data_IF_889653759346
#
_entry.id   IF_889653759346
#
_cell.length_a   1.000
_cell.length_b   1.000
_cell.length_c   1.000
_cell.angle_alpha   90.00
_cell.angle_beta   90.00
_cell.angle_gamma   90.00
#
_symmetry.space_group_name_H-M   'P 1'
#
loop_
_entity.id
_entity.type
_entity.pdbx_description
1 polymer ?
#
# COMPACT_ATOMS: atom_id res chain seq x y z
N UNK A 1 10.54 -66.06 -28.86
CA UNK A 1 9.98 -65.50 -29.90
C UNK A 1 8.77 -65.61 -29.34
N UNK A 2 8.09 -64.28 -29.22
CA UNK A 2 8.93 -62.65 -29.22
C UNK A 2 7.67 -62.26 -28.63
N UNK A 3 8.86 -60.99 -28.44
CA UNK A 3 8.62 -59.48 -27.04
C UNK A 3 7.55 -58.63 -27.93
N UNK A 4 6.17 -58.57 -27.15
CA UNK A 4 5.55 -57.39 -27.32
C UNK A 4 6.31 -56.20 -26.02
N UNK A 5 7.12 -55.55 -26.08
CA UNK A 5 7.46 -54.76 -25.19
C UNK A 5 6.36 -53.71 -25.57
N UNK A 6 5.47 -53.54 -24.42
CA UNK A 6 4.22 -52.38 -24.29
C UNK A 6 5.44 -50.88 -24.23
N UNK A 7 6.04 -50.37 -24.99
CA UNK A 7 7.15 -49.38 -25.10
C UNK A 7 5.50 -48.34 -25.07
N UNK A 8 4.94 -47.89 -23.74
CA UNK A 8 4.36 -46.59 -23.36
C UNK A 8 5.28 -45.61 -23.84
N UNK A 9 5.07 -44.76 -24.65
CA UNK A 9 5.45 -43.88 -25.40
C UNK A 9 6.30 -42.69 -24.71
N UNK A 10 7.15 -42.19 -24.05
CA UNK A 10 7.29 -41.33 -22.89
C UNK A 10 6.66 -40.03 -23.52
N UNK A 11 5.36 -39.58 -22.60
CA UNK A 11 4.58 -38.04 -23.14
C UNK A 11 5.21 -37.68 -23.16
N UNK A 12 5.50 -36.47 -24.35
CA UNK A 12 6.38 -35.73 -24.30
C UNK A 12 6.27 -34.48 -23.11
N UNK A 13 6.90 -34.68 -22.76
CA UNK A 13 6.95 -33.28 -21.40
C UNK A 13 7.01 -31.88 -21.86
N UNK A 14 5.75 -31.11 -22.09
CA UNK A 14 5.31 -30.23 -22.42
C UNK A 14 6.31 -29.47 -22.13
N UNK A 15 7.55 -29.16 -22.85
CA UNK A 15 8.42 -28.27 -23.11
C UNK A 15 8.30 -26.67 -22.41
N UNK A 16 8.53 -25.89 -20.97
CA UNK A 16 8.62 -25.26 -20.68
C UNK A 16 7.25 -24.59 -20.34
N UNK A 17 7.05 -24.97 -19.22
CA UNK A 17 6.62 -23.92 -18.60
C UNK A 17 7.09 -22.58 -18.70
N UNK A 18 6.43 -22.04 -19.03
CA UNK A 18 6.85 -20.37 -19.19
C UNK A 18 7.40 -19.81 -17.95
N UNK A 19 8.03 -18.94 -17.78
CA UNK A 19 8.63 -18.51 -16.46
C UNK A 19 7.34 -17.97 -16.05
N UNK A 20 6.28 -18.02 -15.21
CA UNK A 20 4.75 -17.35 -15.22
C UNK A 20 5.74 -15.97 -14.50
N UNK A 21 6.02 -15.50 -15.99
CA UNK A 21 6.34 -13.93 -15.93
C UNK A 21 5.30 -13.10 -14.99
N UNK A 22 5.71 -13.24 -13.56
CA UNK A 22 5.30 -12.35 -12.55
C UNK A 22 4.47 -10.90 -13.43
N UNK A 23 2.99 -10.61 -13.90
CA UNK A 23 2.90 -9.39 -14.41
C UNK A 23 3.45 -8.81 -13.79
N UNK A 24 4.28 -7.29 -14.42
CA UNK A 24 4.82 -6.36 -14.06
C UNK A 24 4.43 -5.43 -12.98
N UNK A 25 3.69 -4.92 -12.00
CA UNK A 25 2.92 -4.67 -11.16
C UNK A 25 1.89 -3.63 -11.91
N UNK A 26 0.95 -4.04 -11.94
CA UNK A 26 -0.10 -2.42 -12.87
C UNK A 26 0.16 -1.55 -11.98
N UNK A 27 0.08 -0.04 -12.32
CA UNK A 27 0.26 0.82 -12.20
C UNK A 27 -0.57 1.38 -11.45
N UNK A 28 -0.36 1.40 -9.92
CA UNK A 28 -1.55 0.96 -8.74
C UNK A 28 -2.49 2.61 -8.97
N UNK A 29 -3.69 2.54 -9.37
CA UNK A 29 -4.84 3.52 -9.14
C UNK A 29 -4.80 4.29 -7.95
N UNK A 30 -3.96 5.89 -8.18
CA UNK A 30 -4.01 6.57 -7.39
C UNK A 30 -5.03 6.27 -6.02
N UNK A 31 -4.53 6.95 -4.66
CA UNK A 31 -5.19 6.96 -3.86
C UNK A 31 -6.36 8.18 -4.25
N UNK A 32 -7.43 7.99 -4.62
CA UNK A 32 -8.41 9.17 -4.08
C UNK A 32 -8.96 9.29 -2.73
N UNK A 33 -8.74 10.36 -2.34
CA UNK A 33 -9.34 10.87 -0.49
C UNK A 33 -10.47 11.95 -0.73
N UNK A 34 -11.24 12.09 -0.38
CA UNK A 34 -12.38 13.37 -0.05
C UNK A 34 -11.92 14.69 0.98
N UNK A 35 -11.57 15.67 0.82
CA UNK A 35 -10.88 17.04 1.49
C UNK A 35 -11.39 16.77 2.47
N UNK A 36 -11.08 17.29 3.84
CA UNK A 36 -11.59 17.31 5.14
C UNK A 36 -12.17 18.52 5.05
N UNK A 37 -11.12 20.05 4.58
CA UNK A 37 -11.54 20.49 4.65
C UNK A 37 -10.86 21.67 5.57
N UNK A 38 -9.85 20.65 6.42
CA UNK A 38 -9.05 20.84 6.89
C UNK A 38 -7.46 20.99 6.27
N UNK A 39 -6.73 22.10 5.98
CA UNK A 39 -5.46 22.13 5.53
C UNK A 39 -4.54 21.47 5.79
N UNK A 40 -3.90 21.32 7.21
CA UNK A 40 -3.08 20.57 7.74
C UNK A 40 -3.53 19.01 7.57
N UNK A 41 -4.82 18.49 7.65
CA UNK A 41 -4.91 17.06 7.21
C UNK A 41 -5.10 16.90 5.94
N UNK A 42 -5.18 17.61 5.28
CA UNK A 42 -5.08 17.31 3.49
C UNK A 42 -4.01 17.66 3.10
N UNK A 43 -3.48 18.20 3.64
CA UNK A 43 -1.68 17.99 3.44
C UNK A 43 -1.29 16.57 4.11
N UNK A 44 -1.24 16.00 5.13
CA UNK A 44 -1.08 14.76 5.17
C UNK A 44 -1.45 13.60 4.26
N UNK A 45 -3.02 14.01 4.07
CA UNK A 45 -3.75 12.88 2.78
C UNK A 45 -2.78 12.85 1.43
N UNK A 46 -2.54 14.08 1.45
CA UNK A 46 -1.58 14.63 0.15
C UNK A 46 -0.01 13.20 0.01
N UNK A 47 0.18 13.82 1.37
CA UNK A 47 1.72 13.14 1.50
C UNK A 47 1.76 11.56 1.53
N UNK A 48 0.47 10.93 2.07
CA UNK A 48 0.36 9.12 2.28
C UNK A 48 -0.22 8.99 0.93
N UNK A 49 -0.76 10.07 -0.01
CA UNK A 49 -1.21 9.44 -1.41
C UNK A 49 -0.15 8.97 -2.50
N UNK A 50 0.98 9.65 -2.06
CA UNK A 50 2.35 9.22 -2.74
C UNK A 50 3.10 8.08 -2.44
N UNK A 51 2.58 7.25 -1.18
CA UNK A 51 3.40 6.48 -1.11
C UNK A 51 3.33 5.09 -1.61
N UNK A 52 2.08 5.33 -2.80
CA UNK A 52 1.99 3.96 -3.73
C UNK A 52 2.68 3.69 -4.56
N UNK A 53 3.33 4.62 -5.06
CA UNK A 53 4.50 5.14 -5.65
C UNK A 53 6.05 4.44 -5.52
N UNK A 54 6.04 4.52 -4.00
CA UNK A 54 7.60 4.66 -3.32
C UNK A 54 7.79 2.80 -3.18
N UNK A 55 9.02 2.71 -3.06
CA UNK A 55 9.81 1.23 -2.38
C UNK A 55 8.67 0.96 -1.08
N UNK A 56 8.21 -0.42 -0.48
CA UNK A 56 8.17 -0.31 0.64
C UNK A 56 8.51 0.21 2.02
N UNK A 57 9.99 -0.25 1.45
CA UNK A 57 11.43 -0.06 2.30
C UNK A 57 11.20 1.46 2.97
N UNK A 58 10.34 2.42 1.86
CA UNK A 58 10.37 4.11 2.83
C UNK A 58 9.01 4.26 3.24
N UNK A 59 8.00 3.30 2.89
CA UNK A 59 6.55 3.18 3.50
C UNK A 59 6.79 3.85 4.98
N UNK A 60 7.35 3.30 5.55
CA UNK A 60 7.27 3.04 7.11
C UNK A 60 7.90 4.65 7.56
N UNK A 61 8.66 5.17 6.92
CA UNK A 61 9.41 6.75 7.30
C UNK A 61 7.99 7.48 6.63
N UNK A 62 7.69 7.40 5.30
CA UNK A 62 6.21 8.26 5.35
C UNK A 62 5.23 8.42 6.19
N UNK A 63 5.18 7.35 6.60
CA UNK A 63 3.59 6.86 7.74
C UNK A 63 4.02 7.83 8.33
N UNK A 64 5.10 7.34 9.73
CA UNK A 64 5.52 7.65 11.14
C UNK A 64 5.60 9.46 11.13
N UNK A 65 6.13 10.28 9.96
CA UNK A 65 6.11 11.09 9.12
C UNK A 65 5.12 12.15 9.44
N UNK A 66 3.63 11.47 8.44
CA UNK A 66 2.28 11.96 8.35
C UNK A 66 1.51 11.36 9.75
N UNK A 67 1.65 10.18 10.11
CA UNK A 67 0.89 10.33 11.65
C UNK A 67 1.83 11.56 12.87
N UNK A 68 3.19 11.51 12.77
CA UNK A 68 3.39 12.87 12.99
C UNK A 68 2.90 14.09 13.32
N UNK A 69 2.77 14.78 11.89
CA UNK A 69 2.35 15.73 11.34
C UNK A 69 0.77 15.98 11.71
N UNK A 70 0.23 14.49 11.41
CA UNK A 70 -1.39 14.76 12.13
C UNK A 70 -1.85 14.75 13.80
N UNK A 71 -1.23 14.10 14.30
CA UNK A 71 -1.03 14.30 15.86
C UNK A 71 -1.00 15.84 16.35
N UNK A 72 0.18 16.44 15.71
CA UNK A 72 0.66 18.18 15.61
C UNK A 72 -0.89 18.49 15.35
N UNK A 73 -1.28 18.81 14.10
CA UNK A 73 -2.47 18.79 13.63
C UNK A 73 -3.78 18.63 14.22
N UNK A 74 -4.05 17.77 15.04
CA UNK A 74 -5.07 17.41 16.06
C UNK A 74 -5.07 18.22 17.15
N UNK A 75 -4.03 18.16 17.89
CA UNK A 75 -3.67 18.72 19.22
C UNK A 75 -3.76 20.42 19.03
N UNK A 76 -3.19 20.59 18.20
CA UNK A 76 -3.67 22.51 17.67
C UNK A 76 -4.47 22.57 17.66
N UNK A 77 -5.88 21.63 17.44
CA UNK A 77 -7.11 22.26 17.50
C UNK A 77 -7.15 22.23 18.75
N UNK A 78 -8.04 23.19 19.72
CA UNK A 78 -8.04 23.19 21.06
C UNK A 78 -9.95 22.87 21.19
N UNK A 79 -9.39 21.79 21.75
CA UNK A 79 -10.79 20.78 22.49
C UNK A 79 -11.89 21.98 22.76
N UNK A 80 -13.21 22.17 22.19
CA UNK A 80 -14.12 23.09 22.41
C UNK A 80 -14.60 22.85 24.41
N UNK A 81 -14.19 21.66 24.68
CA UNK A 81 -14.67 21.52 26.27
C UNK A 81 -13.63 21.96 27.24
N UNK A 82 -11.74 22.07 26.60
CA UNK A 82 -10.75 22.46 27.56
C UNK A 82 -11.16 23.78 27.65
N UNK A 83 -11.76 25.30 27.20
CA UNK A 83 -11.91 26.02 27.59
C UNK A 83 -12.61 26.69 28.73
N UNK A 84 -13.33 25.45 29.30
CA UNK A 84 -14.20 25.91 30.49
C UNK A 84 -13.49 25.59 31.59
N UNK A 85 -12.61 25.42 32.46
CA UNK A 85 -11.62 25.14 33.18
C UNK A 85 -10.79 25.93 33.56
N UNK A 86 -11.04 26.98 33.63
CA UNK A 86 -9.97 28.13 34.78
C UNK A 86 -10.85 29.12 35.14
N UNK A 87 -11.65 28.76 36.78
CA UNK A 87 -12.01 30.01 37.18
C UNK A 87 -13.08 28.99 38.42
N UNK A 88 -12.39 29.04 39.60
CA UNK A 88 -12.27 29.18 40.80
C UNK A 88 -11.19 28.73 41.95
#
# INVERSE_FOLDING_TARGET
>A
MDQVADATPPEPHEAGGAPSVEPAPEPRAPIDYEPTGVESVDRVLADVATIADRPVGEHVEVFERAHEQLRRALDAQPDPASHGGQGA
#
